data_IF_427989311158
#
_entry.id   IF_427989311158
#
_cell.length_a   1.000
_cell.length_b   1.000
_cell.length_c   1.000
_cell.angle_alpha   90.00
_cell.angle_beta   90.00
_cell.angle_gamma   90.00
#
_symmetry.space_group_name_H-M   'P 1'
#
loop_
_entity.id
_entity.type
_entity.pdbx_description
1 polymer ?
#
# COMPACT_ATOMS: atom_id res chain seq x y z
N UNK A 1 -5.39 11.77 15.04
CA UNK A 1 -4.21 11.94 14.33
C UNK A 1 -4.88 11.44 12.93
N UNK A 2 -4.15 12.28 11.73
CA UNK A 2 -4.57 11.57 10.32
C UNK A 2 -3.26 12.01 9.65
N UNK A 3 -3.03 11.18 8.68
CA UNK A 3 -1.97 11.85 7.52
C UNK A 3 -2.36 11.37 5.98
N UNK A 4 -2.63 12.27 5.67
CA UNK A 4 -2.37 12.46 3.84
C UNK A 4 -0.92 11.64 3.22
N UNK A 5 -0.79 10.88 2.80
CA UNK A 5 0.47 10.02 1.97
C UNK A 5 0.20 10.15 0.81
N UNK A 6 1.29 10.39 -0.11
CA UNK A 6 1.53 10.41 -2.34
C UNK A 6 2.67 10.07 -1.86
N UNK A 7 3.23 8.70 -2.43
CA UNK A 7 4.08 8.64 -3.11
C UNK A 7 3.59 8.03 -4.44
N UNK A 8 5.20 8.10 -5.44
CA UNK A 8 4.92 7.97 -6.79
C UNK A 8 5.75 6.46 -6.45
N UNK A 9 5.29 5.64 -7.25
CA UNK A 9 6.43 3.97 -7.38
C UNK A 9 6.32 3.40 -8.72
N UNK A 10 7.48 3.92 -9.58
CA UNK A 10 7.60 2.67 -10.78
C UNK A 10 8.37 1.09 -10.25
N UNK A 11 7.86 0.02 -10.89
CA UNK A 11 8.25 -0.57 -11.03
C UNK A 11 8.98 -0.50 -12.21
N UNK A 12 10.04 -1.72 -13.38
CA UNK A 12 10.42 -1.46 -14.61
C UNK A 12 10.86 -2.79 -15.11
N UNK A 13 10.30 -3.28 -16.30
CA UNK A 13 10.55 -4.57 -16.75
C UNK A 13 11.25 -4.02 -18.36
N UNK A 14 12.60 -4.79 -18.50
CA UNK A 14 13.25 -5.02 -19.92
C UNK A 14 13.92 -3.57 -20.34
N UNK A 15 15.68 -3.60 -20.50
CA UNK A 15 15.89 -4.03 -21.90
C UNK A 15 17.65 -4.48 -21.76
N UNK A 16 18.35 -4.89 -21.89
CA UNK A 16 19.47 -5.87 -22.13
C UNK A 16 20.58 -4.65 -22.86
N UNK A 17 21.65 -4.85 -22.17
CA UNK A 17 23.29 -5.02 -22.53
C UNK A 17 24.27 -5.29 -21.54
N UNK A 18 25.17 -5.75 -22.30
CA UNK A 18 26.49 -6.49 -21.49
C UNK A 18 27.90 -5.47 -21.29
N UNK A 19 28.70 -5.38 -19.99
CA UNK A 19 29.84 -5.97 -19.54
C UNK A 19 30.60 -5.45 -18.13
N UNK A 20 31.54 -5.88 -17.71
CA UNK A 20 31.96 -6.01 -16.68
C UNK A 20 33.40 -5.38 -17.40
N UNK A 21 34.65 -4.08 -16.86
CA UNK A 21 34.87 -4.29 -14.91
C UNK A 21 34.62 -2.58 -14.87
N UNK A 22 35.30 -2.66 -13.49
CA UNK A 22 36.38 -2.88 -13.01
C UNK A 22 35.89 -2.07 -11.17
N UNK A 23 37.28 -2.40 -10.34
CA UNK A 23 37.54 -1.60 -8.80
C UNK A 23 37.82 -0.25 -8.81
N UNK A 24 37.45 0.51 -7.73
CA UNK A 24 38.09 1.64 -7.13
C UNK A 24 37.92 2.59 -8.46
N UNK A 25 37.19 3.76 -7.12
CA UNK A 25 37.76 5.07 -7.02
C UNK A 25 36.77 5.90 -5.82
N UNK A 26 36.91 7.32 -5.67
CA UNK A 26 36.74 7.84 -4.39
C UNK A 26 35.17 8.08 -4.84
N UNK A 27 34.36 8.70 -3.87
CA UNK A 27 33.31 9.07 -3.60
C UNK A 27 32.94 10.66 -4.92
N UNK A 28 32.21 10.46 -5.87
CA UNK A 28 31.90 11.50 -6.57
C UNK A 28 29.95 11.26 -6.69
N UNK A 29 29.19 12.40 -6.37
CA UNK A 29 27.83 11.68 -6.80
C UNK A 29 27.52 11.23 -7.87
N UNK A 30 27.53 10.09 -7.79
CA UNK A 30 26.94 9.01 -8.83
C UNK A 30 24.88 9.47 -8.94
N UNK A 31 24.64 9.66 -9.57
CA UNK A 31 23.34 9.00 -9.99
C UNK A 31 23.26 7.84 -10.69
N UNK A 32 22.84 6.30 -10.07
CA UNK A 32 23.54 5.35 -10.22
C UNK A 32 21.91 5.09 -10.75
N UNK A 33 22.25 5.22 -12.06
CA UNK A 33 21.49 4.84 -13.47
C UNK A 33 21.62 3.08 -13.45
N UNK A 34 21.06 1.87 -12.79
CA UNK A 34 20.84 0.93 -12.80
C UNK A 34 19.44 0.35 -12.86
N UNK A 35 19.21 -0.45 -13.97
CA UNK A 35 17.78 -0.58 -14.32
C UNK A 35 17.92 -2.17 -13.95
N UNK A 36 16.88 -2.62 -13.15
CA UNK A 36 15.91 -4.38 -12.99
C UNK A 36 14.84 -4.41 -12.33
N UNK A 37 14.92 -5.65 -12.63
CA UNK A 37 13.24 -5.99 -12.60
C UNK A 37 12.41 -6.36 -10.90
N UNK A 38 11.35 -6.35 -10.65
CA UNK A 38 10.68 -7.60 -9.50
C UNK A 38 10.13 -8.63 -10.44
N UNK A 39 10.64 -10.03 -9.95
CA UNK A 39 9.80 -11.00 -10.93
C UNK A 39 8.48 -11.73 -9.71
N UNK A 40 8.10 -13.29 -10.14
CA UNK A 40 7.95 -13.66 -8.92
C UNK A 40 8.32 -13.71 -7.65
N UNK A 41 7.66 -13.50 -6.83
CA UNK A 41 7.70 -14.16 -5.50
C UNK A 41 8.12 -12.84 -4.36
N UNK A 42 8.55 -11.75 -5.06
CA UNK A 42 9.01 -10.49 -4.76
C UNK A 42 7.34 -9.87 -3.75
N UNK A 43 7.26 -9.99 -2.61
CA UNK A 43 6.63 -8.24 -2.30
C UNK A 43 7.36 -7.41 -2.11
N UNK A 44 6.69 -6.05 -2.48
CA UNK A 44 6.92 -4.70 -2.49
C UNK A 44 5.89 -4.15 -1.74
N UNK A 45 6.95 -3.55 -0.12
CA UNK A 45 5.59 -2.83 0.57
C UNK A 45 5.79 -1.67 0.83
N UNK A 46 4.77 -0.89 1.28
CA UNK A 46 4.95 0.41 1.45
C UNK A 46 3.57 0.86 2.53
N UNK A 47 3.78 0.27 3.75
CA UNK A 47 2.70 0.36 5.30
C UNK A 47 3.26 1.81 6.00
N UNK A 48 1.84 1.64 6.66
CA UNK A 48 2.10 2.47 7.65
C UNK A 48 1.81 1.78 9.01
N UNK A 49 2.72 1.56 10.33
CA UNK A 49 2.59 1.20 11.58
C UNK A 49 3.10 1.18 12.08
N UNK A 50 2.19 0.99 13.90
CA UNK A 50 2.48 1.68 14.92
C UNK A 50 3.73 0.09 15.44
N UNK A 51 3.95 0.68 16.83
CA UNK A 51 4.85 0.00 17.38
C UNK A 51 4.01 -1.00 18.49
N UNK A 52 4.42 -2.78 18.53
CA UNK A 52 4.51 -3.47 19.35
C UNK A 52 3.16 -4.24 18.85
N UNK A 53 3.01 -5.57 19.88
CA UNK A 53 2.00 -6.53 19.20
C UNK A 53 0.66 -6.25 19.06
N UNK A 54 0.36 -5.40 19.68
CA UNK A 54 -1.26 -4.73 19.45
C UNK A 54 -1.06 -3.02 18.15
N UNK A 55 -0.42 -3.43 17.08
CA UNK A 55 -0.20 -2.31 16.66
C UNK A 55 -1.30 -2.29 15.60
N UNK A 56 -1.86 -0.91 15.45
CA UNK A 56 -2.38 -0.74 14.05
C UNK A 56 -1.42 -0.66 13.00
N UNK A 57 -1.59 -0.88 11.37
CA UNK A 57 -1.00 -0.63 10.11
C UNK A 57 -2.04 -0.67 9.04
N UNK A 58 -1.59 -0.11 8.04
CA UNK A 58 -2.22 0.32 6.77
C UNK A 58 -1.25 -0.04 5.72
N UNK A 59 -1.79 -0.85 5.04
CA UNK A 59 -0.79 -1.49 3.98
C UNK A 59 -1.03 -1.21 2.05
N UNK A 60 -0.09 -0.94 1.61
CA UNK A 60 -0.10 -1.01 0.07
C UNK A 60 1.19 -2.27 -0.41
N UNK A 61 0.76 -3.45 -1.03
CA UNK A 61 1.59 -4.72 -1.34
C UNK A 61 1.76 -4.57 -2.95
N UNK A 62 2.80 -4.85 -3.30
CA UNK A 62 2.44 -5.16 -4.65
C UNK A 62 3.24 -6.65 -4.64
N UNK A 63 2.42 -7.79 -5.24
CA UNK A 63 2.49 -9.09 -5.38
C UNK A 63 3.29 -9.54 -6.79
N UNK A 64 4.77 -9.88 -6.91
CA UNK A 64 5.27 -9.89 -7.71
C UNK A 64 4.33 -11.29 -8.34
N UNK A 65 4.85 -11.14 -10.31
CA UNK A 65 4.03 -12.60 -10.87
C UNK A 65 5.23 -12.78 -12.07
N UNK A 66 4.42 -13.91 -12.78
CA UNK A 66 5.50 -14.03 -13.74
C UNK A 66 5.85 -12.86 -15.14
N UNK A 67 6.76 -13.57 -15.93
CA UNK A 67 6.94 -12.60 -16.59
C UNK A 67 5.99 -12.37 -17.51
N UNK A 68 5.18 -11.38 -17.69
CA UNK A 68 3.78 -11.43 -18.64
C UNK A 68 2.61 -11.33 -18.05
N UNK A 69 2.50 -12.17 -16.54
CA UNK A 69 1.26 -12.05 -15.92
C UNK A 69 1.12 -10.39 -14.69
N UNK A 70 -0.05 -9.97 -14.97
CA UNK A 70 -0.52 -8.55 -14.39
C UNK A 70 0.07 -8.84 -12.58
N UNK A 71 0.75 -7.65 -12.48
CA UNK A 71 1.33 -7.49 -11.24
C UNK A 71 -0.35 -7.87 -10.06
N UNK A 72 -0.33 -8.16 -8.55
CA UNK A 72 -1.11 -7.45 -7.97
C UNK A 72 -1.28 -6.60 -6.74
N UNK A 73 -2.12 -5.39 -6.68
CA UNK A 73 -2.15 -4.55 -5.38
C UNK A 73 -3.05 -4.97 -4.36
N UNK A 74 -1.95 -5.36 -3.46
CA UNK A 74 -2.65 -5.93 -2.12
C UNK A 74 -2.67 -4.70 -1.31
N UNK A 75 -4.10 -4.53 -0.49
CA UNK A 75 -4.37 -3.60 0.76
C UNK A 75 -4.48 -4.58 1.72
N UNK A 76 -4.09 -4.12 3.07
CA UNK A 76 -4.83 -4.83 4.48
C UNK A 76 -4.90 -3.49 5.24
N UNK A 77 -5.61 -3.65 6.65
CA UNK A 77 -5.62 -2.99 7.44
C UNK A 77 -5.76 -3.70 8.62
N UNK A 78 -4.48 -4.03 9.73
CA UNK A 78 -4.42 -4.20 10.98
C UNK A 78 -4.97 -2.96 12.17
N UNK A 79 -5.85 -3.40 13.30
CA UNK A 79 -6.37 -2.46 14.51
C UNK A 79 -6.15 -3.65 15.42
N UNK A 80 -5.07 -3.38 15.90
CA UNK A 80 -4.76 -3.50 17.98
C UNK A 80 -3.97 -4.91 17.53
N UNK A 81 -2.86 -5.19 16.26
CA UNK A 81 -2.54 -6.62 16.16
C UNK A 81 -3.63 -7.67 15.49
N UNK A 82 -4.66 -7.18 15.01
CA UNK A 82 -6.00 -7.70 13.93
C UNK A 82 -5.57 -7.33 13.04
N UNK A 83 -4.85 -7.97 11.74
CA UNK A 83 -5.44 -7.96 10.48
C UNK A 83 -6.46 -8.77 10.13
N UNK A 84 -6.01 -9.13 8.77
CA UNK A 84 -7.41 -10.48 8.29
C UNK A 84 -8.44 -9.06 7.13
N UNK A 85 -7.71 -8.41 6.82
CA UNK A 85 -8.69 -7.70 5.75
C UNK A 85 -8.20 -7.10 4.39
N UNK A 86 -7.89 -8.44 3.73
CA UNK A 86 -7.00 -8.32 3.06
C UNK A 86 -8.05 -7.78 1.44
N UNK A 87 -7.74 -7.09 0.34
CA UNK A 87 -8.42 -6.26 -0.68
C UNK A 87 -7.09 -6.73 -1.93
N UNK A 88 -7.59 -7.40 -2.99
CA UNK A 88 -6.68 -7.42 -3.78
C UNK A 88 -6.80 -7.19 -5.29
N UNK A 89 -6.50 -6.49 -6.38
CA UNK A 89 -6.93 -5.87 -7.31
C UNK A 89 -5.28 -5.83 -8.69
N UNK A 90 -6.32 -6.57 -9.48
CA UNK A 90 -5.13 -5.51 -11.26
C UNK A 90 -5.27 -4.44 -11.24
N UNK A 91 -4.21 -3.80 -12.23
CA UNK A 91 -4.34 -2.50 -12.07
C UNK A 91 -4.17 -2.59 -13.99
N UNK A 92 -5.24 -1.65 -14.15
CA UNK A 92 -5.62 -0.94 -14.90
C UNK A 92 -4.75 -0.27 -16.05
N UNK A 93 -3.13 -0.49 -15.72
CA UNK A 93 -1.92 -0.32 -16.33
C UNK A 93 -0.99 -1.20 -15.69
N UNK A 94 0.16 -2.03 -16.47
CA UNK A 94 1.48 -2.46 -16.27
C UNK A 94 2.08 -1.64 -15.40
N UNK A 95 2.49 -1.65 -13.93
CA UNK A 95 2.64 -0.77 -12.44
C UNK A 95 4.28 -0.81 -12.85
N UNK A 96 5.03 -1.73 -14.00
CA UNK A 96 6.51 -2.00 -14.78
C UNK A 96 6.83 -0.97 -16.08
N UNK A 97 6.01 0.07 -15.62
CA UNK A 97 6.35 0.79 -17.21
C UNK A 97 6.53 2.25 -16.92
N UNK A 98 5.90 2.83 -16.12
CA UNK A 98 5.88 4.52 -15.46
C UNK A 98 5.64 4.17 -13.95
N UNK A 99 6.36 5.53 -13.15
CA UNK A 99 5.38 5.55 -12.01
C UNK A 99 4.40 6.14 -11.73
N UNK A 100 3.50 5.59 -11.01
CA UNK A 100 2.09 5.85 -11.31
C UNK A 100 1.88 5.74 -9.24
N UNK A 101 0.89 7.03 -9.00
CA UNK A 101 0.88 7.90 -7.80
C UNK A 101 -0.24 6.69 -6.56
N UNK A 102 0.94 6.29 -5.42
CA UNK A 102 -0.39 5.33 -4.69
C UNK A 102 -0.05 6.40 -3.31
N UNK A 103 -1.64 6.59 -2.74
CA UNK A 103 -1.86 7.44 -1.82
C UNK A 103 -2.68 7.07 -0.69
N UNK A 104 -2.18 7.29 0.54
CA UNK A 104 -3.27 6.92 1.67
C UNK A 104 -3.83 8.31 2.29
N UNK A 105 -4.92 8.39 2.41
CA UNK A 105 -5.66 9.54 2.85
C UNK A 105 -6.55 9.00 4.32
N UNK A 106 -5.46 9.35 5.23
CA UNK A 106 -6.16 8.19 6.82
C UNK A 106 -6.46 9.72 7.59
N UNK A 107 -7.66 9.86 8.15
CA UNK A 107 -8.44 10.68 9.02
C UNK A 107 -9.18 10.15 10.08
N UNK A 108 -10.28 11.01 10.94
CA UNK A 108 -10.96 10.55 12.03
C UNK A 108 -11.95 9.65 11.16
N UNK A 109 -12.18 9.82 10.25
CA UNK A 109 -13.72 9.54 9.41
C UNK A 109 -13.35 8.10 8.58
N UNK A 110 -12.09 7.95 7.65
CA UNK A 110 -11.69 6.82 7.05
C UNK A 110 -10.30 7.16 6.49
N UNK A 111 -9.85 5.35 6.10
CA UNK A 111 -8.49 5.39 5.35
C UNK A 111 -9.46 5.20 4.09
N UNK A 112 -8.66 5.56 3.37
CA UNK A 112 -8.86 5.93 1.73
C UNK A 112 -7.27 5.50 0.61
N UNK A 113 -7.81 4.29 0.53
CA UNK A 113 -6.59 3.72 -0.68
C UNK A 113 -6.90 4.61 -1.98
N UNK A 114 -5.72 5.07 -2.35
CA UNK A 114 -6.18 5.74 -4.10
C UNK A 114 -5.02 4.83 -5.09
N UNK A 115 -5.41 5.35 -5.90
CA UNK A 115 -3.86 4.84 -7.40
C UNK A 115 -4.02 5.99 -8.45
N UNK A 116 -3.56 7.22 -8.57
CA UNK A 116 -3.66 8.19 -9.29
C UNK A 116 -4.65 8.61 -9.12
N UNK A 117 -5.13 9.26 -7.40
CA UNK A 117 -5.94 9.92 -7.35
C UNK A 117 -7.31 8.96 -7.25
N UNK A 118 -7.71 7.79 -8.10
CA UNK A 118 -9.21 6.90 -8.35
C UNK A 118 -8.80 6.03 -6.89
N UNK A 119 -10.09 6.44 -6.30
CA UNK A 119 -10.20 5.77 -4.79
C UNK A 119 -10.43 4.27 -4.81
N UNK A 120 -9.48 3.53 -4.39
CA UNK A 120 -9.83 2.01 -5.20
C UNK A 120 -10.54 0.91 -3.79
N UNK A 121 -10.40 1.46 -2.39
CA UNK A 121 -11.05 0.95 -1.21
C UNK A 121 -11.11 2.01 -0.12
N UNK A 122 -11.97 2.02 0.77
CA UNK A 122 -12.25 2.96 1.71
C UNK A 122 -12.50 1.79 3.25
N UNK A 123 -11.91 2.35 3.75
CA UNK A 123 -12.11 1.46 5.56
C UNK A 123 -12.92 3.01 6.28
N UNK A 124 -13.94 2.73 6.65
CA UNK A 124 -14.32 3.72 7.34
C UNK A 124 -14.06 3.86 9.15
N UNK A 125 -14.05 4.29 10.03
CA UNK A 125 -14.33 4.61 11.17
C UNK A 125 -15.60 4.43 11.77
N UNK A 126 -15.75 2.77 12.38
CA UNK A 126 -16.65 2.36 12.74
C UNK A 126 -16.79 1.95 14.11
N UNK A 127 -15.80 3.15 15.22
CA UNK A 127 -15.64 2.99 16.24
C UNK A 127 -16.93 3.22 17.28
N UNK A 128 -18.20 3.96 16.59
CA UNK A 128 -19.22 3.69 17.28
C UNK A 128 -20.39 2.75 17.16
N UNK A 129 -19.40 1.90 16.48
CA UNK A 129 -20.15 0.42 16.63
C UNK A 129 -19.63 -0.44 16.87
N UNK A 130 -18.11 -0.07 17.90
CA UNK A 130 -17.94 -1.33 18.16
C UNK A 130 -16.71 -1.62 17.35
N UNK A 131 -16.27 -1.12 16.86
CA UNK A 131 -15.06 -1.95 15.32
C UNK A 131 -13.94 -0.81 15.46
N UNK A 132 -12.80 -1.56 15.81
CA UNK A 132 -11.49 -0.73 16.28
C UNK A 132 -10.74 -0.02 14.91
N UNK A 133 -10.40 1.07 15.00
CA UNK A 133 -10.08 1.81 13.47
C UNK A 133 -8.41 2.67 14.28
N UNK A 134 -7.28 2.37 13.28
CA UNK A 134 -6.28 3.48 13.60
C UNK A 134 -6.56 4.71 13.27
N UNK A 135 -6.52 4.92 14.87
CA UNK A 135 -6.18 6.02 15.63
C UNK A 135 -5.66 6.90 16.75
N UNK A 136 -5.13 5.85 17.57
CA UNK A 136 -4.18 6.64 19.07
C UNK A 136 -3.46 6.06 18.89
N UNK A 137 -2.80 5.48 18.03
CA UNK A 137 -1.56 5.18 17.76
C UNK A 137 -1.00 5.63 16.66
N UNK A 138 0.65 6.46 17.24
CA UNK A 138 1.18 7.23 15.67
C UNK A 138 2.18 6.10 15.50
N UNK A 139 1.87 6.25 14.09
CA UNK A 139 2.16 5.61 13.04
C UNK A 139 3.67 5.95 12.31
N UNK A 140 4.68 5.23 11.79
CA UNK A 140 5.76 5.28 11.22
C UNK A 140 5.49 4.84 9.62
N UNK A 141 6.42 5.22 8.57
CA UNK A 141 6.32 5.12 7.43
C UNK A 141 7.32 4.13 7.12
N UNK A 142 6.69 3.01 6.72
CA UNK A 142 7.94 1.99 6.05
C UNK A 142 7.76 1.60 4.71
N UNK A 143 9.08 1.19 4.49
CA UNK A 143 9.14 0.46 2.80
C UNK A 143 10.05 -0.28 2.36
N UNK A 144 9.63 -1.69 2.15
CA UNK A 144 10.42 -2.61 1.48
C UNK A 144 10.21 -3.52 0.37
N UNK A 145 11.38 -4.02 0.45
CA UNK A 145 11.28 -5.27 -0.83
C UNK A 145 11.70 -6.77 -0.07
N UNK A 146 10.88 -7.64 -0.62
CA UNK A 146 11.46 -8.73 0.28
C UNK A 146 10.87 -9.99 -0.45
N UNK A 147 11.48 -11.28 0.51
CA UNK A 147 11.05 -12.61 -0.65
C UNK A 147 10.05 -13.33 0.23
N UNK A 148 8.77 -12.92 -0.29
CA UNK A 148 6.97 -13.84 -0.12
C UNK A 148 7.34 -15.07 -0.68
N UNK A 149 7.91 -15.66 -0.77
CA UNK A 149 7.65 -17.29 -1.78
C UNK A 149 6.50 -18.11 -0.96
N UNK A 150 6.12 -17.65 0.45
CA UNK A 150 5.33 -18.78 0.62
C UNK A 150 3.71 -18.61 0.21
N UNK A 151 3.38 -17.20 -0.08
CA UNK A 151 2.02 -16.92 -0.29
C UNK A 151 2.13 -15.74 -1.32
N UNK A 152 2.85 -14.94 -2.12
CA UNK A 152 2.92 -13.79 -2.72
C UNK A 152 2.21 -14.11 -4.05
N UNK A 153 2.66 -14.83 -5.38
CA UNK A 153 2.82 -15.41 -6.25
C UNK A 153 1.87 -16.64 -6.52
N UNK A 154 0.56 -16.63 -6.92
CA UNK A 154 -0.13 -17.69 -7.27
C UNK A 154 -0.57 -18.17 -5.59
N UNK A 155 -0.55 -17.48 -4.70
CA UNK A 155 -0.57 -18.41 -3.54
C UNK A 155 0.72 -19.52 -3.19
N UNK A 156 1.65 -18.81 -3.09
CA UNK A 156 3.29 -19.42 -3.23
C UNK A 156 3.50 -20.47 -3.75
N UNK A 157 2.44 -20.46 -5.07
CA UNK A 157 3.25 -22.23 -5.95
C UNK A 157 3.76 -21.82 -6.93
N UNK A 158 4.27 -20.22 -6.68
CA UNK A 158 5.50 -19.91 -7.70
C UNK A 158 6.78 -19.13 -6.49
N UNK A 159 7.95 -19.73 -6.84
CA UNK A 159 9.30 -19.13 -6.40
C UNK A 159 10.11 -18.11 -6.74
N UNK A 160 10.76 -17.82 -6.12
CA UNK A 160 11.42 -16.64 -6.44
C UNK A 160 12.74 -17.20 -7.23
N UNK A 161 13.13 -16.68 -8.42
CA UNK A 161 14.23 -17.25 -9.34
C UNK A 161 15.30 -16.21 -9.49
N UNK A 162 16.44 -16.48 -7.92
CA UNK A 162 17.38 -15.78 -7.75
C UNK A 162 18.47 -15.85 -8.90
N UNK A 163 18.49 -16.44 -10.05
CA UNK A 163 19.28 -16.28 -11.29
C UNK A 163 18.65 -14.64 -11.99
N UNK A 164 17.50 -14.38 -11.24
CA UNK A 164 17.25 -13.05 -11.97
C UNK A 164 17.68 -11.71 -10.75
N UNK A 165 18.38 -11.97 -10.37
CA UNK A 165 18.61 -10.94 -9.22
C UNK A 165 19.79 -10.06 -9.86
N UNK A 166 19.70 -9.14 -9.30
CA UNK A 166 19.27 -8.29 -8.39
C UNK A 166 17.61 -7.86 -8.49
N UNK A 167 16.91 -7.95 -7.81
CA UNK A 167 15.25 -7.44 -7.75
C UNK A 167 15.34 -5.87 -7.29
N UNK A 168 14.74 -5.13 -8.28
CA UNK A 168 14.42 -3.57 -7.87
C UNK A 168 13.40 -3.10 -7.58
N UNK A 169 12.66 -1.85 -7.12
CA UNK A 169 12.06 -1.18 -7.26
C UNK A 169 12.41 -0.01 -7.23
N UNK A 170 11.46 0.88 -7.61
CA UNK A 170 11.84 2.61 -8.00
C UNK A 170 10.75 3.77 -7.38
N UNK A 171 11.41 4.70 -6.54
CA UNK A 171 10.20 5.28 -6.12
C UNK A 171 10.69 6.88 -6.29
N UNK A 172 9.90 8.12 -6.01
CA UNK A 172 10.08 9.12 -6.47
C UNK A 172 9.24 9.95 -5.98
N UNK A 173 9.18 11.06 -5.58
CA UNK A 173 8.30 12.51 -5.20
C UNK A 173 7.45 12.07 -3.74
N UNK A 174 8.23 11.76 -2.68
CA UNK A 174 7.72 11.38 -1.72
C UNK A 174 6.83 12.49 -1.04
N UNK A 175 5.87 12.12 -1.01
CA UNK A 175 5.09 13.71 -0.34
C UNK A 175 4.02 13.12 1.19
N UNK A 176 3.75 13.34 2.44
CA UNK A 176 3.68 13.54 3.46
C UNK A 176 2.99 14.87 4.40
N UNK A 177 1.81 14.70 4.38
CA UNK A 177 1.08 16.08 5.26
C UNK A 177 0.49 15.27 6.52
N UNK A 178 1.06 15.11 7.22
CA UNK A 178 1.15 14.61 8.86
C UNK A 178 1.23 15.45 9.67
N UNK A 179 0.14 14.63 10.48
CA UNK A 179 0.32 15.13 12.00
C UNK A 179 1.14 14.43 12.91
N UNK A 180 2.48 14.95 12.51
CA UNK A 180 3.64 14.64 13.48
C UNK A 180 3.24 14.41 14.63
N UNK A 181 3.61 13.06 15.36
CA UNK A 181 3.73 13.42 17.11
C UNK A 181 5.35 13.39 17.86
N UNK A 182 5.11 14.39 19.00
CA UNK A 182 5.95 14.63 19.53
C UNK A 182 6.00 15.31 20.89
N UNK A 183 6.79 14.74 22.00
CA UNK A 183 6.87 14.68 23.35
C UNK A 183 5.22 14.46 23.81
N UNK A 184 4.60 13.73 23.54
CA UNK A 184 3.30 12.73 24.14
C UNK A 184 1.79 14.37 23.05
N UNK A 185 2.44 15.09 22.49
CA UNK A 185 1.20 15.64 21.76
C UNK A 185 1.37 15.56 20.47
N UNK A 186 0.20 16.16 19.57
CA UNK A 186 0.04 16.11 18.20
C UNK A 186 0.47 17.12 17.62
N UNK A 187 1.11 17.65 16.31
CA UNK A 187 1.22 19.28 16.04
C UNK A 187 -0.19 19.70 14.95
N UNK A 188 -0.78 18.35 14.91
CA UNK A 188 -2.43 19.11 14.31
C UNK A 188 -3.03 19.17 15.54
N UNK A 189 -3.61 21.30 15.84
CA UNK A 189 -4.21 22.02 16.85
C UNK A 189 -5.81 21.60 16.04
N UNK A 190 -6.82 21.12 17.26
CA UNK A 190 -8.11 20.96 16.73
C UNK A 190 -8.49 22.91 15.86
N UNK A 191 -8.65 23.09 14.98
CA UNK A 191 -9.11 24.30 14.36
C UNK A 191 -8.35 24.82 14.02
N UNK A 192 -7.91 25.88 13.01
CA UNK A 192 -7.40 26.85 12.65
C UNK A 192 -6.67 27.44 11.67
N UNK A 193 -6.27 25.99 11.22
CA UNK A 193 -5.31 25.89 9.98
C UNK A 193 -6.07 25.56 8.25
N UNK A 194 -5.97 26.76 7.52
CA UNK A 194 -6.67 26.44 6.62
C UNK A 194 -5.95 25.40 5.60
N UNK A 195 -4.75 25.06 5.94
CA UNK A 195 -3.65 24.06 5.29
C UNK A 195 -3.83 22.45 5.84
N UNK A 196 -5.44 22.47 6.34
CA UNK A 196 -5.51 21.12 7.01
C UNK A 196 -7.28 20.50 6.85
N UNK A 197 -7.60 20.93 5.32
CA UNK A 197 -8.79 20.38 4.92
C UNK A 197 -9.05 18.39 4.58
N UNK A 198 -7.75 18.40 4.61
CA UNK A 198 -7.91 16.94 4.15
C UNK A 198 -7.98 15.97 5.67
N UNK A 199 -8.07 16.52 6.80
CA UNK A 199 -8.63 16.11 8.29
C UNK A 199 -10.12 15.61 8.07
N UNK A 200 -10.49 16.74 7.61
CA UNK A 200 -11.70 16.42 7.44
C UNK A 200 -12.61 16.19 5.63
N UNK A 201 -11.57 15.73 5.07
CA UNK A 201 -12.13 15.25 4.30
C UNK A 201 -12.72 13.63 3.49
N UNK A 202 -13.72 13.60 2.77
CA UNK A 202 -14.06 11.97 2.73
C UNK A 202 -14.56 11.87 1.35
N UNK A 203 -14.81 10.58 0.73
CA UNK A 203 -15.50 10.01 -0.33
C UNK A 203 -17.40 10.85 -0.68
N UNK A 204 -17.41 11.44 -1.29
CA UNK A 204 -18.53 12.03 -1.92
C UNK A 204 -19.36 10.60 -3.00
N UNK A 205 -20.66 10.80 -3.20
CA UNK A 205 -21.37 9.59 -4.44
C UNK A 205 -20.21 9.49 -5.62
N UNK A 206 -19.70 9.99 -5.73
CA UNK A 206 -18.90 10.19 -7.03
C UNK A 206 -17.80 9.45 -6.64
N UNK A 207 -16.94 9.32 -5.58
CA UNK A 207 -15.61 8.52 -5.37
C UNK A 207 -16.36 7.27 -4.76
N UNK A 208 -17.61 7.10 -4.18
CA UNK A 208 -18.26 5.63 -3.74
C UNK A 208 -18.19 5.34 -5.18
N UNK A 209 -18.83 5.63 -6.38
CA UNK A 209 -19.32 5.43 -7.45
C UNK A 209 -17.97 4.87 -8.33
N UNK A 210 -16.77 5.26 -7.97
CA UNK A 210 -15.24 4.84 -8.66
C UNK A 210 -15.05 3.95 -8.11
N UNK A 211 -14.74 3.88 -6.54
CA UNK A 211 -14.35 2.60 -5.60
C UNK A 211 -15.39 1.33 -6.29
N UNK A 212 -16.55 1.13 -6.51
CA UNK A 212 -17.63 0.13 -7.00
C UNK A 212 -17.20 0.02 -8.21
N UNK A 213 -16.52 0.60 -9.40
CA UNK A 213 -16.49 0.56 -10.63
C UNK A 213 -15.16 -0.11 -10.88
N UNK A 214 -14.40 -0.04 -10.02
CA UNK A 214 -12.87 -0.27 -9.33
C UNK A 214 -13.18 -1.93 -9.29
N UNK A 215 -13.47 -2.02 -7.96
CA UNK A 215 -14.19 -3.40 -7.31
C UNK A 215 -14.62 -4.38 -8.65
N UNK A 216 -15.73 -3.56 -9.12
CA UNK A 216 -16.37 -4.69 -10.35
C UNK A 216 -15.67 -5.12 -11.88
N UNK A 217 -14.18 -4.00 -11.93
CA UNK A 217 -13.74 -4.49 -12.58
C UNK A 217 -12.04 -5.04 -12.60
N UNK A 218 -11.89 -4.89 -11.84
CA UNK A 218 -10.42 -5.31 -11.08
C UNK A 218 -9.82 -5.97 -10.16
N UNK A 219 -10.90 -6.12 -8.99
CA UNK A 219 -10.80 -6.48 -7.49
C UNK A 219 -11.06 -8.01 -8.12
N UNK A 220 -9.83 -8.65 -7.19
CA UNK A 220 -9.79 -10.48 -7.15
C UNK A 220 -9.83 -11.01 -5.98
N UNK A 221 -10.02 -10.31 -5.17
CA UNK A 221 -10.51 -10.65 -3.76
C UNK A 221 -10.76 -9.88 -2.61
N UNK A 222 -11.95 -10.24 -2.05
CA UNK A 222 -12.17 -9.36 -0.68
C UNK A 222 -12.81 -10.46 0.28
N UNK A 223 -11.94 -9.81 1.01
CA UNK A 223 -12.03 -10.43 2.32
C UNK A 223 -13.91 -10.50 2.76
N UNK A 224 -14.51 -9.54 2.61
CA UNK A 224 -15.37 -9.36 3.30
C UNK A 224 -16.75 -10.44 2.20
N UNK A 225 -16.79 -11.19 1.23
CA UNK A 225 -16.74 -12.10 0.25
C UNK A 225 -16.23 -13.50 0.35
N UNK A 226 -14.99 -13.46 1.10
CA UNK A 226 -14.51 -15.12 1.66
C UNK A 226 -15.18 -15.82 2.69
N UNK A 227 -16.20 -16.33 2.45
CA UNK A 227 -16.70 -17.73 3.30
C UNK A 227 -16.02 -19.05 3.60
N UNK A 228 -14.67 -19.05 2.65
CA UNK A 228 -14.21 -20.14 3.31
C UNK A 228 -13.12 -19.34 4.73
N UNK A 229 -12.65 -18.47 4.40
CA UNK A 229 -11.65 -18.03 5.64
C UNK A 229 -12.73 -17.75 6.79
N UNK A 230 -14.30 -17.01 6.37
CA UNK A 230 -15.09 -16.83 7.43
C UNK A 230 -16.08 -17.34 7.52
N UNK A 231 -16.50 -18.75 7.70
CA UNK A 231 -17.91 -19.38 7.85
C UNK A 231 -18.86 -19.41 8.65
N UNK A 232 -18.37 -18.62 9.72
CA UNK A 232 -19.19 -17.63 10.39
C UNK A 232 -19.85 -16.38 10.32
N UNK A 233 -19.48 -15.99 9.06
CA UNK A 233 -20.13 -14.41 8.40
C UNK A 233 -18.62 -13.67 8.22
N UNK A 234 -18.90 -12.69 7.36
CA UNK A 234 -17.41 -11.86 7.49
C UNK A 234 -17.17 -10.49 8.43
N UNK A 235 -16.19 -10.29 8.83
CA UNK A 235 -16.31 -9.23 10.02
C UNK A 235 -17.52 -7.91 9.86
N UNK A 236 -18.00 -7.16 10.96
CA UNK A 236 -19.31 -6.51 11.01
C UNK A 236 -19.03 -5.60 10.06
N UNK A 237 -17.74 -4.66 9.83
CA UNK A 237 -17.46 -3.61 8.73
C UNK A 237 -17.76 -3.82 7.76
N UNK A 238 -17.97 -5.42 7.24
CA UNK A 238 -18.51 -5.35 5.91
C UNK A 238 -20.18 -5.41 5.27
N UNK A 239 -20.68 -5.52 6.13
CA UNK A 239 -21.84 -5.32 5.97
C UNK A 239 -22.53 -3.94 6.06
N UNK A 240 -21.58 -3.19 7.05
CA UNK A 240 -21.76 -1.78 7.31
C UNK A 240 -20.86 -0.41 6.19
N UNK A 241 -20.13 -0.95 5.45
CA UNK A 241 -19.33 0.05 4.41
C UNK A 241 -20.05 0.24 3.41
#
# INVERSE_FOLDING_TARGET
>A
MAVLKSFKMANFLHSLSTKPPAQGLSPRTSTCLGKLTCSSSWCLETQLSSLGSAHDEIDFEFLGNLSGDPYILHTNVFTRGKGNREQQFYLWFDPTKDFHTYSVLWNSLSIIFSVDGTPIREFKNLESKGIPYPKSQPMWIYSSLWNADDWATRGGLVKADWSQAPFTASYRNFNARACVWTSGSSSCSAAGSTNNSWLSQSLDGSGQGRIKWVQKNYMIYNYCTDTKRFPQGPPPECSMA
#
